data_IF_871848683675
#
_entry.id   IF_871848683675
#
_cell.length_a   1.000
_cell.length_b   1.000
_cell.length_c   1.000
_cell.angle_alpha   90.00
_cell.angle_beta   90.00
_cell.angle_gamma   90.00
#
_symmetry.space_group_name_H-M   'P 1'
#
loop_
_entity.id
_entity.type
_entity.pdbx_description
1 polymer ?
#
# COMPACT_ATOMS: atom_id res chain seq x y z
N UNK A 1 12.80 -9.09 -22.26
CA UNK A 1 14.07 -8.69 -21.84
C UNK A 1 13.90 -8.62 -20.06
N UNK A 2 15.12 -9.23 -19.16
CA UNK A 2 15.16 -9.07 -17.80
C UNK A 2 16.07 -7.73 -17.89
N UNK A 3 15.85 -6.68 -16.92
CA UNK A 3 16.24 -5.68 -16.84
C UNK A 3 18.04 -5.94 -16.29
N UNK A 4 19.10 -5.57 -17.13
CA UNK A 4 20.53 -6.06 -16.03
C UNK A 4 20.37 -5.11 -15.40
N UNK A 5 21.45 -5.77 -13.94
CA UNK A 5 21.42 -5.07 -12.43
C UNK A 5 21.98 -4.11 -12.50
N UNK A 6 22.89 -3.84 -14.19
CA UNK A 6 23.00 -1.85 -14.05
C UNK A 6 21.95 -0.79 -14.25
N UNK A 7 20.72 -1.00 -14.12
CA UNK A 7 19.90 -0.30 -14.61
C UNK A 7 19.10 -0.45 -13.00
N UNK A 8 19.55 -1.13 -11.71
CA UNK A 8 18.96 -1.19 -10.73
C UNK A 8 19.73 0.36 -9.87
N UNK A 9 19.29 0.57 -9.05
CA UNK A 9 19.55 1.94 -8.21
C UNK A 9 20.62 1.16 -6.90
N UNK A 10 21.25 1.64 -6.14
CA UNK A 10 22.03 1.07 -5.26
C UNK A 10 20.81 0.57 -4.13
N UNK A 11 19.76 1.12 -3.71
CA UNK A 11 19.02 0.78 -3.13
C UNK A 11 17.94 -0.66 -3.22
N UNK A 12 18.15 -0.43 -4.17
CA UNK A 12 17.20 -1.99 -5.07
C UNK A 12 18.10 -2.48 -5.68
N UNK A 13 19.71 -2.75 -5.69
CA UNK A 13 20.13 -3.98 -5.15
C UNK A 13 20.51 -4.22 -3.76
N UNK A 14 21.05 -3.67 -3.13
CA UNK A 14 20.60 -3.92 -1.26
C UNK A 14 19.81 -4.48 -1.21
N UNK A 15 18.50 -4.07 -1.47
CA UNK A 15 16.96 -5.25 -1.02
C UNK A 15 17.31 -6.20 -1.83
N UNK A 16 17.90 -6.58 -3.05
CA UNK A 16 17.82 -7.54 -3.61
C UNK A 16 18.89 -8.62 -3.12
N UNK A 17 19.86 -8.05 -2.99
CA UNK A 17 20.96 -8.99 -1.95
C UNK A 17 20.06 -9.19 -0.86
N UNK A 18 19.60 -8.64 0.26
CA UNK A 18 19.08 -9.20 1.52
C UNK A 18 17.61 -10.11 1.24
N UNK A 19 16.99 -9.76 0.74
CA UNK A 19 16.18 -10.66 0.14
C UNK A 19 15.47 -11.86 -0.57
N UNK A 20 16.16 -11.66 -1.86
CA UNK A 20 16.51 -12.68 -2.86
C UNK A 20 16.80 -14.27 -2.14
N UNK A 21 16.42 -15.20 -2.35
CA UNK A 21 17.13 -16.49 -2.25
C UNK A 21 18.03 -17.44 -2.91
N UNK A 22 17.62 -16.68 -4.36
CA UNK A 22 18.50 -17.81 -5.31
C UNK A 22 20.29 -16.73 -5.41
N UNK A 23 20.83 -17.84 -4.86
CA UNK A 23 22.53 -17.28 -4.64
C UNK A 23 22.78 -16.78 -6.03
N UNK A 24 22.49 -16.85 -7.28
CA UNK A 24 23.02 -16.39 -8.54
C UNK A 24 22.53 -14.91 -8.90
N UNK A 25 21.61 -14.84 -8.27
CA UNK A 25 20.71 -13.29 -8.31
C UNK A 25 21.58 -12.43 -6.80
N UNK A 26 21.60 -13.09 -5.83
CA UNK A 26 22.74 -12.01 -4.77
C UNK A 26 23.89 -11.85 -5.20
N UNK A 27 24.87 -12.54 -6.00
CA UNK A 27 25.96 -12.57 -6.20
C UNK A 27 26.21 -11.83 -7.78
N UNK A 28 25.54 -11.67 -8.73
CA UNK A 28 25.09 -10.94 -9.66
C UNK A 28 24.79 -9.29 -9.45
N UNK A 29 23.90 -9.23 -7.92
CA UNK A 29 23.34 -7.38 -7.74
C UNK A 29 24.68 -7.54 -6.44
N UNK A 30 25.53 -8.30 -5.87
CA UNK A 30 26.79 -7.90 -5.12
C UNK A 30 27.65 -7.30 -6.09
N UNK A 31 28.13 -8.35 -7.11
CA UNK A 31 29.07 -7.95 -8.13
C UNK A 31 29.04 -6.06 -8.84
N UNK A 32 27.81 -6.52 -8.83
CA UNK A 32 27.25 -4.84 -9.43
C UNK A 32 27.24 -3.79 -8.45
N UNK A 33 27.51 -4.02 -7.26
CA UNK A 33 26.75 -3.04 -6.20
C UNK A 33 28.37 -2.73 -5.86
N UNK A 34 29.58 -3.41 -6.06
CA UNK A 34 31.01 -3.29 -5.34
C UNK A 34 31.54 -3.16 -6.54
N UNK A 35 30.68 -2.85 -8.05
CA UNK A 35 31.59 -2.43 -9.18
C UNK A 35 31.60 -0.77 -8.85
N UNK A 36 30.69 -0.40 -8.26
CA UNK A 36 30.02 0.85 -7.86
C UNK A 36 31.27 1.80 -7.65
N UNK A 37 32.39 0.91 -6.57
CA UNK A 37 33.30 1.79 -6.29
C UNK A 37 32.68 2.92 -4.94
N UNK A 38 31.73 2.57 -4.35
CA UNK A 38 30.97 3.26 -3.22
C UNK A 38 32.36 3.52 -1.90
N UNK A 39 32.25 4.64 -1.17
CA UNK A 39 32.92 4.82 -0.37
C UNK A 39 32.41 4.37 0.74
N UNK A 40 33.29 4.29 1.80
CA UNK A 40 32.41 3.25 3.28
C UNK A 40 31.42 4.76 3.55
N UNK A 41 31.40 6.15 3.58
CA UNK A 41 30.46 7.24 3.98
C UNK A 41 29.02 6.57 3.30
N UNK A 42 29.44 6.65 1.76
CA UNK A 42 28.28 6.10 0.74
C UNK A 42 27.17 4.94 1.53
N UNK A 43 28.26 3.94 1.43
CA UNK A 43 27.79 2.51 2.05
C UNK A 43 26.99 2.71 3.18
N UNK A 44 27.50 3.33 4.38
CA UNK A 44 26.59 4.15 5.69
C UNK A 44 25.51 4.56 5.41
N UNK A 45 25.48 5.64 4.34
CA UNK A 45 24.39 6.41 3.98
C UNK A 45 23.19 5.21 3.22
N UNK A 46 23.73 4.72 2.57
CA UNK A 46 22.65 3.56 1.39
C UNK A 46 21.74 2.79 2.23
N UNK A 47 22.98 2.10 3.61
CA UNK A 47 22.53 1.39 4.23
C UNK A 47 21.22 1.91 5.50
N UNK A 48 21.54 2.39 5.75
CA UNK A 48 20.98 3.86 6.36
C UNK A 48 19.59 4.16 5.62
N UNK A 49 19.99 4.73 4.65
CA UNK A 49 18.53 4.67 3.57
C UNK A 49 17.65 3.36 3.70
N UNK A 50 17.94 2.14 3.16
CA UNK A 50 17.63 1.28 2.98
C UNK A 50 17.07 0.62 4.38
N UNK A 51 17.32 1.05 5.63
CA UNK A 51 16.53 0.82 7.02
C UNK A 51 15.54 1.71 7.06
N UNK A 52 15.40 3.17 6.78
CA UNK A 52 14.67 4.17 6.56
C UNK A 52 13.46 3.72 5.57
N UNK A 53 13.51 3.12 4.93
CA UNK A 53 12.47 2.25 4.20
C UNK A 53 11.94 1.13 4.31
N UNK A 54 12.81 0.25 5.01
CA UNK A 54 11.96 -0.74 6.04
C UNK A 54 10.88 0.12 7.29
N UNK A 55 11.68 0.16 8.33
CA UNK A 55 10.89 1.04 9.22
C UNK A 55 9.55 2.30 8.64
N UNK A 56 9.85 3.15 7.31
CA UNK A 56 8.65 3.34 7.00
C UNK A 56 7.79 2.56 6.49
N UNK A 57 8.20 1.47 5.87
CA UNK A 57 7.16 0.42 5.36
C UNK A 57 6.33 0.13 6.41
N UNK A 58 7.00 -0.69 7.68
CA UNK A 58 6.27 -0.89 8.51
C UNK A 58 5.15 -0.18 9.61
N UNK A 59 6.27 1.33 10.09
CA UNK A 59 4.82 2.12 10.13
C UNK A 59 3.51 2.00 9.27
N UNK A 60 3.39 2.31 8.33
CA UNK A 60 3.06 2.23 7.16
C UNK A 60 1.80 1.13 7.47
N UNK A 61 2.19 0.03 7.73
CA UNK A 61 1.19 -1.08 7.67
C UNK A 61 0.42 -1.03 9.24
N UNK A 62 1.58 -0.37 10.31
CA UNK A 62 0.98 0.05 11.49
C UNK A 62 -0.28 0.83 11.79
N UNK A 63 0.14 2.14 10.67
CA UNK A 63 -0.67 3.00 10.51
C UNK A 63 -2.30 3.14 10.24
N UNK A 64 -3.05 3.43 11.26
CA UNK A 64 -4.81 3.37 10.69
C UNK A 64 -5.20 4.64 9.70
N UNK A 65 -6.17 4.46 9.11
CA UNK A 65 -6.91 4.63 8.22
C UNK A 65 -6.53 6.66 8.39
N UNK A 66 -6.19 7.45 7.55
CA UNK A 66 -6.11 8.90 7.89
C UNK A 66 -8.01 9.23 8.02
N UNK A 67 -8.03 10.36 8.49
CA UNK A 67 -9.57 10.97 8.62
C UNK A 67 -10.18 10.82 7.37
N UNK A 68 -9.63 11.19 6.27
CA UNK A 68 -9.93 11.65 4.58
C UNK A 68 -10.01 9.83 3.94
N UNK A 69 -9.38 9.15 4.17
CA UNK A 69 -9.43 8.13 3.60
C UNK A 69 -11.02 7.19 4.66
N UNK A 70 -11.06 7.81 5.50
CA UNK A 70 -12.22 7.26 6.69
C UNK A 70 -13.77 7.80 5.43
N UNK A 71 -13.44 9.13 5.67
CA UNK A 71 -14.36 9.76 5.14
C UNK A 71 -14.82 8.96 3.43
N UNK A 72 -13.73 8.94 2.69
CA UNK A 72 -14.17 7.94 1.69
C UNK A 72 -14.39 7.09 1.52
N UNK A 73 -14.59 6.13 2.66
CA UNK A 73 -15.35 4.76 2.70
C UNK A 73 -16.59 4.87 3.22
N UNK A 74 -16.88 6.19 4.11
CA UNK A 74 -18.21 6.46 4.79
C UNK A 74 -19.09 6.30 3.51
N UNK A 75 -18.63 7.85 2.81
CA UNK A 75 -19.43 8.19 1.90
C UNK A 75 -19.69 7.66 0.13
N UNK A 76 -18.39 7.56 -0.40
CA UNK A 76 -18.57 6.91 -2.11
C UNK A 76 -19.10 5.28 -2.21
N UNK A 77 -19.56 4.39 -1.41
CA UNK A 77 -20.20 3.35 -0.96
C UNK A 77 -21.44 3.75 -1.60
N UNK A 78 -22.47 4.64 -0.99
CA UNK A 78 -23.40 5.36 -1.06
C UNK A 78 -23.83 6.27 -2.62
N UNK A 79 -22.78 7.05 -2.77
CA UNK A 79 -22.81 8.08 -3.87
C UNK A 79 -22.17 7.48 -5.16
N UNK A 80 -20.71 6.60 -5.47
CA UNK A 80 -21.14 6.11 -6.51
C UNK A 80 -21.37 4.69 -7.02
N UNK A 81 -22.37 4.37 -7.85
CA UNK A 81 -23.03 3.05 -8.66
C UNK A 81 -22.09 2.53 -8.89
N UNK A 82 -21.75 1.34 -8.55
CA UNK A 82 -21.69 -0.10 -9.68
C UNK A 82 -21.23 0.43 -11.49
N UNK A 83 -20.48 1.23 -11.90
CA UNK A 83 -20.58 0.70 -13.18
C UNK A 83 -20.64 -0.58 -13.40
N UNK A 84 -21.70 -0.57 -14.54
CA UNK A 84 -22.34 -2.25 -15.16
C UNK A 84 -20.62 -2.66 -15.56
N UNK A 85 -19.93 -2.32 -16.26
CA UNK A 85 -19.06 -2.10 -17.13
C UNK A 85 -17.66 -2.24 -16.60
N UNK A 86 -18.07 -2.28 -15.07
CA UNK A 86 -16.60 -2.15 -14.15
C UNK A 86 -16.84 -2.93 -13.02
N UNK A 87 -15.96 -4.43 -13.01
CA UNK A 87 -16.48 -5.04 -11.69
C UNK A 87 -15.53 -4.16 -10.36
N UNK A 88 -14.49 -3.63 -10.65
CA UNK A 88 -14.23 -3.19 -9.46
C UNK A 88 -14.76 -1.60 -9.37
N UNK A 89 -15.33 -1.85 -8.28
CA UNK A 89 -15.79 -0.26 -7.21
C UNK A 89 -15.23 -0.12 -6.32
N UNK A 90 -14.56 1.70 -6.62
CA UNK A 90 -13.50 2.28 -5.50
C UNK A 90 -13.18 1.38 -3.65
N UNK A 91 -14.02 0.85 -3.36
CA UNK A 91 -14.13 0.27 -1.93
C UNK A 91 -13.23 -0.95 -2.11
N UNK A 92 -14.00 -1.78 -3.31
CA UNK A 92 -13.32 -3.20 -3.43
C UNK A 92 -11.72 -3.07 -4.09
N UNK A 93 -11.59 -2.18 -4.88
CA UNK A 93 -9.83 -1.60 -5.42
C UNK A 93 -8.94 -1.37 -4.49
N UNK A 94 -9.53 -0.24 -3.38
CA UNK A 94 -8.40 0.01 -2.40
C UNK A 94 -8.72 -1.22 -1.25
N UNK A 95 -9.41 -1.50 -0.68
CA UNK A 95 -9.68 -3.22 0.04
C UNK A 95 -8.46 -4.43 -0.29
N UNK A 96 -8.82 -4.55 -1.58
CA UNK A 96 -7.52 -5.66 -2.46
C UNK A 96 -5.93 -4.81 -2.73
N UNK A 97 -5.89 -3.37 -2.42
CA UNK A 97 -4.43 -3.13 -2.51
C UNK A 97 -4.24 -2.86 -1.15
N UNK A 98 -5.02 -2.99 0.18
CA UNK A 98 -4.47 -2.65 1.38
C UNK A 98 -3.92 -4.59 1.68
N UNK A 99 -4.57 -5.45 0.69
CA UNK A 99 -5.02 -6.97 1.24
C UNK A 99 -3.27 -7.29 0.54
N UNK A 100 -2.95 -7.06 -0.85
CA UNK A 100 -1.77 -7.21 -1.15
C UNK A 100 -0.35 -6.39 -0.56
N UNK A 101 -0.45 -5.11 0.27
CA UNK A 101 0.51 -4.57 0.97
C UNK A 101 0.39 -4.78 2.24
N UNK A 102 -0.40 -5.91 3.00
CA UNK A 102 -0.51 -6.49 4.28
C UNK A 102 -0.67 -5.34 5.21
N UNK A 103 -1.60 -4.26 4.86
CA UNK A 103 -2.38 -3.40 5.42
C UNK A 103 -3.47 -3.57 6.13
N UNK A 104 -2.90 -4.83 6.95
CA UNK A 104 -4.30 -5.57 7.91
C UNK A 104 -5.18 -4.45 8.61
N UNK A 105 -4.64 -3.57 9.41
CA UNK A 105 -5.39 -2.39 10.73
C UNK A 105 -6.08 -1.61 9.19
N UNK A 106 -5.56 -1.22 8.22
CA UNK A 106 -6.21 -0.51 7.62
C UNK A 106 -7.43 -1.06 7.21
N UNK A 107 -7.59 -2.51 6.80
CA UNK A 107 -8.39 -3.46 5.77
C UNK A 107 -9.69 -3.23 6.82
N UNK A 108 -9.24 -3.38 7.93
CA UNK A 108 -10.58 -3.98 9.40
C UNK A 108 -11.37 -3.07 9.66
N UNK A 109 -10.51 -1.31 9.66
CA UNK A 109 -10.98 0.18 9.62
C UNK A 109 -11.99 0.47 8.60
N UNK A 110 -11.41 0.23 7.64
CA UNK A 110 -12.12 0.53 6.10
C UNK A 110 -13.26 -0.76 5.93
N UNK A 111 -13.63 -1.84 6.36
CA UNK A 111 -14.41 -2.96 6.25
C UNK A 111 -15.49 -1.82 7.46
N UNK A 112 -15.09 -1.64 8.81
CA UNK A 112 -16.22 -1.23 10.16
C UNK A 112 -16.97 0.21 9.38
N UNK A 113 -16.29 1.09 8.96
CA UNK A 113 -16.81 2.16 8.54
C UNK A 113 -17.44 2.23 7.32
N UNK A 114 -17.25 1.44 5.95
CA UNK A 114 -17.98 0.77 5.17
C UNK A 114 -19.46 0.77 5.67
N UNK A 115 -19.13 0.05 6.92
CA UNK A 115 -20.78 -0.89 7.18
C UNK A 115 -21.32 0.17 8.21
N UNK A 116 -20.75 1.02 8.86
CA UNK A 116 -21.36 2.05 9.59
C UNK A 116 -21.81 3.19 8.36
N UNK A 117 -21.38 3.35 7.27
CA UNK A 117 -21.70 4.08 6.02
C UNK A 117 -22.92 3.82 5.83
N UNK A 118 -23.02 2.57 5.19
CA UNK A 118 -24.10 1.99 4.85
C UNK A 118 -25.37 2.44 5.99
N UNK A 119 -25.22 1.72 6.97
CA UNK A 119 -26.14 1.67 7.82
C UNK A 119 -26.47 3.11 8.22
N UNK A 120 -25.71 4.35 8.80
CA UNK A 120 -26.42 5.59 8.35
C UNK A 120 -26.97 6.24 7.25
N UNK A 121 -26.90 5.70 6.52
CA UNK A 121 -27.46 6.37 5.05
C UNK A 121 -29.00 5.78 4.90
N UNK A 122 -29.08 4.10 5.06
CA UNK A 122 -30.18 3.66 5.48
C UNK A 122 -31.04 4.77 6.51
N UNK A 123 -30.60 4.78 7.59
CA UNK A 123 -31.47 5.35 8.69
C UNK A 123 -31.93 6.50 8.04
N UNK A 124 -30.64 7.71 7.43
CA UNK A 124 -31.44 8.76 6.71
C UNK A 124 -32.09 8.52 5.72
N UNK A 125 -32.34 7.67 5.20
CA UNK A 125 -33.77 7.38 3.89
C UNK A 125 -34.51 7.50 4.65
N UNK A 126 -34.77 6.03 5.48
CA UNK A 126 -36.21 6.16 6.52
C UNK A 126 -36.74 6.91 7.41
N UNK A 127 -35.98 8.11 7.60
CA UNK A 127 -36.14 9.40 8.61
C UNK A 127 -36.78 10.26 7.49
N UNK A 128 -35.84 10.50 6.22
CA UNK A 128 -36.91 11.58 5.31
C UNK A 128 -37.78 10.77 4.61
N UNK A 129 -38.16 9.59 4.58
CA UNK A 129 -38.98 8.54 4.10
C UNK A 129 -40.78 9.18 5.31
N UNK A 130 -40.43 9.04 6.59
CA UNK A 130 -41.22 9.12 7.66
C UNK A 130 -41.07 10.79 7.56
N UNK A 131 -40.60 11.67 7.32
CA UNK A 131 -41.12 13.37 7.34
C UNK A 131 -41.82 13.46 5.99
N UNK A 132 -41.78 12.91 5.11
CA UNK A 132 -42.53 13.11 3.76
C UNK A 132 -43.80 12.30 3.53
N UNK A 133 -43.93 10.99 4.09
CA UNK A 133 -45.47 10.53 3.89
C UNK A 133 -46.15 11.12 5.08
#
# INVERSE_FOLDING_TARGET
>A
MRKGYSSYKNRELLQIIKTTTSLGERRAAQNELDSRNLDAADLRKLENSYRQVLVNSENRKNKSLSFDEQFLFFVIPFFTSRPRWRHDHFSESELERFREHGFDLKRKQAQMIRFFGVVFWILILMAVFYFLS
#
